data_IF_832246703376
#
_entry.id   IF_832246703376
#
_cell.length_a   1.000
_cell.length_b   1.000
_cell.length_c   1.000
_cell.angle_alpha   90.00
_cell.angle_beta   90.00
_cell.angle_gamma   90.00
#
_symmetry.space_group_name_H-M   'P 1'
#
loop_
_entity.id
_entity.type
_entity.pdbx_description
1 polymer ?
#
# COMPACT_ATOMS: atom_id res chain seq x y z
N UNK A 1 18.32 15.83 -2.84
CA UNK A 1 18.38 15.18 -2.36
C UNK A 1 17.98 15.15 -1.22
N UNK A 2 17.50 14.80 -0.74
CA UNK A 2 17.44 14.92 0.62
C UNK A 2 17.27 13.40 0.92
N UNK A 3 17.13 12.65 1.88
CA UNK A 3 17.38 11.71 1.70
C UNK A 3 16.83 11.77 3.67
N UNK A 4 16.53 10.42 3.43
CA UNK A 4 16.04 9.83 4.71
C UNK A 4 17.23 9.73 5.67
N UNK A 5 17.34 9.77 6.60
CA UNK A 5 18.46 9.48 7.46
C UNK A 5 18.04 8.60 8.71
N UNK A 6 18.70 7.42 9.12
CA UNK A 6 17.63 6.49 10.19
C UNK A 6 16.34 5.48 9.45
N UNK A 7 16.27 4.94 10.47
CA UNK A 7 14.71 4.03 9.98
C UNK A 7 13.43 4.92 9.45
N UNK A 8 12.71 4.36 8.34
CA UNK A 8 11.53 4.60 8.04
C UNK A 8 10.88 4.93 9.11
N UNK A 9 9.78 6.36 9.10
CA UNK A 9 8.87 6.07 10.00
C UNK A 9 7.13 6.33 9.41
N UNK A 10 6.93 5.31 8.42
CA UNK A 10 5.66 5.33 7.55
C UNK A 10 5.40 4.14 8.28
N UNK A 11 3.74 4.55 8.61
CA UNK A 11 3.36 3.62 9.44
C UNK A 11 2.02 3.30 8.47
N UNK A 12 1.45 3.41 7.82
CA UNK A 12 0.46 2.92 6.93
C UNK A 12 0.96 3.54 5.20
N UNK A 13 0.75 3.05 4.77
CA UNK A 13 0.31 2.88 3.22
C UNK A 13 -1.02 2.49 2.58
N UNK A 14 -1.50 3.30 1.81
CA UNK A 14 -2.30 2.79 0.58
C UNK A 14 -2.42 2.99 -0.40
N UNK A 15 -2.34 2.04 -1.65
CA UNK A 15 -1.64 1.75 -3.28
C UNK A 15 -2.82 1.18 -3.87
N UNK A 16 -3.05 1.95 -4.72
CA UNK A 16 -3.44 1.36 -6.02
C UNK A 16 -2.65 0.94 -7.33
N UNK A 17 -2.92 -0.52 -7.25
CA UNK A 17 -2.08 -1.55 -8.19
C UNK A 17 -2.30 -2.17 -9.03
N UNK A 18 -1.41 -2.43 -10.25
CA UNK A 18 -2.42 -3.02 -10.85
C UNK A 18 -1.28 -4.47 -11.13
N UNK A 19 -2.05 -5.63 -11.04
CA UNK A 19 -1.66 -6.56 -10.85
C UNK A 19 -2.20 -7.50 -11.89
N UNK A 20 -1.02 -8.78 -12.62
CA UNK A 20 -1.24 -9.19 -13.62
C UNK A 20 -2.27 -10.54 -12.64
N UNK A 21 -2.65 -11.50 -13.53
CA UNK A 21 -3.37 -12.51 -12.63
C UNK A 21 -2.82 -13.87 -11.88
N UNK A 22 -1.43 -13.14 -12.32
CA UNK A 22 -0.48 -14.61 -11.93
C UNK A 22 0.49 -13.72 -10.87
N UNK A 23 0.76 -13.54 -9.59
CA UNK A 23 0.88 -14.53 -8.74
C UNK A 23 -0.55 -13.90 -8.24
N UNK A 24 -1.49 -14.74 -7.57
CA UNK A 24 -2.23 -14.54 -7.09
C UNK A 24 -2.55 -13.82 -5.81
N UNK A 25 -3.49 -13.08 -5.14
CA UNK A 25 -4.13 -12.18 -4.51
C UNK A 25 -3.55 -12.78 -2.90
N UNK A 26 -3.45 -14.21 -2.78
CA UNK A 26 -3.13 -14.97 -1.80
C UNK A 26 -1.36 -14.88 -1.93
N UNK A 27 -1.15 -15.20 -2.73
CA UNK A 27 0.70 -15.11 -2.68
C UNK A 27 1.60 -13.59 -2.63
N UNK A 28 0.45 -12.86 -3.50
CA UNK A 28 1.01 -11.30 -2.88
C UNK A 28 1.08 -11.09 -1.87
N UNK A 29 -0.10 -10.98 -1.24
CA UNK A 29 -0.33 -10.66 0.60
C UNK A 29 0.93 -11.29 0.95
N UNK A 30 0.81 -12.95 0.92
CA UNK A 30 1.71 -13.46 1.48
C UNK A 30 3.15 -12.69 1.56
N UNK A 31 3.57 -12.73 0.51
CA UNK A 31 4.79 -11.75 0.33
C UNK A 31 5.13 -10.53 0.52
N UNK A 32 4.54 -9.88 0.57
CA UNK A 32 4.07 -8.19 1.31
C UNK A 32 4.20 -8.27 2.61
N UNK A 33 3.49 -9.26 3.22
CA UNK A 33 3.56 -9.36 4.82
C UNK A 33 4.69 -9.82 5.23
N UNK A 34 5.69 -10.44 4.38
CA UNK A 34 6.92 -11.48 5.01
C UNK A 34 8.07 -10.22 5.25
N UNK A 35 7.74 -8.83 4.40
CA UNK A 35 8.86 -7.64 4.62
C UNK A 35 9.09 -7.43 5.88
N UNK A 36 10.24 -6.93 6.21
CA UNK A 36 10.55 -6.34 7.95
C UNK A 36 9.81 -5.24 7.70
N UNK A 37 9.37 -4.95 9.32
CA UNK A 37 8.35 -4.08 9.21
C UNK A 37 7.20 -3.88 9.46
N UNK A 38 6.84 -5.10 8.19
CA UNK A 38 5.69 -4.94 8.33
C UNK A 38 4.30 -6.07 9.13
N UNK A 39 3.46 -5.24 9.73
CA UNK A 39 2.53 -6.12 10.68
C UNK A 39 1.74 -6.86 10.33
N UNK A 40 1.02 -5.83 9.00
CA UNK A 40 -0.38 -6.38 8.25
C UNK A 40 -0.35 -5.94 6.57
N UNK A 41 -1.07 -6.93 6.18
CA UNK A 41 -1.43 -5.90 4.46
C UNK A 41 -2.67 -6.77 4.32
N UNK A 42 -3.58 -5.53 3.83
CA UNK A 42 -4.78 -5.87 3.35
C UNK A 42 -4.96 -6.01 1.89
N UNK A 43 -5.24 -6.49 0.89
CA UNK A 43 -5.73 -6.28 -0.65
C UNK A 43 -6.81 -6.65 -1.00
N UNK A 44 -7.23 -5.54 -1.15
CA UNK A 44 -8.78 -5.64 -1.85
C UNK A 44 -8.90 -5.45 -3.75
N UNK A 45 -9.60 -6.69 -4.38
CA UNK A 45 -9.60 -6.36 -5.87
C UNK A 45 -11.06 -6.08 -5.60
N UNK A 46 -10.75 -4.33 -6.41
CA UNK A 46 -11.95 -4.23 -6.72
C UNK A 46 -12.97 -3.56 -8.49
N UNK A 47 -11.46 -4.30 -9.27
CA UNK A 47 -11.88 -4.17 -10.74
C UNK A 47 -10.82 -5.44 -11.54
N UNK A 48 -11.47 -5.93 -12.16
CA UNK A 48 -11.07 -7.07 -13.38
C UNK A 48 -11.05 -6.73 -14.29
N UNK A 49 -9.92 -7.47 -15.32
CA UNK A 49 -10.00 -7.08 -16.57
C UNK A 49 -9.32 -8.21 -17.36
N UNK A 50 -9.58 -8.29 -18.48
CA UNK A 50 -8.89 -9.13 -19.49
C UNK A 50 -7.18 -9.52 -18.76
N UNK A 51 -7.08 -8.75 -18.32
CA UNK A 51 -5.33 -8.85 -18.31
C UNK A 51 -4.78 -8.65 -16.83
N UNK A 52 -5.22 -7.71 -16.26
CA UNK A 52 -4.64 -7.38 -14.99
C UNK A 52 -5.90 -7.39 -14.08
N UNK A 53 -5.78 -7.18 -12.14
CA UNK A 53 -7.05 -6.86 -11.38
C UNK A 53 -6.14 -5.28 -11.27
N UNK A 54 -7.46 -4.62 -10.89
CA UNK A 54 -6.94 -3.41 -10.56
C UNK A 54 -6.92 -3.98 -8.18
N UNK A 55 -6.25 -3.46 -8.06
CA UNK A 55 -5.64 -3.86 -6.06
C UNK A 55 -5.64 -2.67 -5.44
N UNK A 56 -6.07 -2.58 -4.35
CA UNK A 56 -6.37 -1.57 -3.45
C UNK A 56 -4.97 -2.44 -2.01
N UNK A 57 -4.09 -1.60 -1.83
CA UNK A 57 -3.33 -2.71 -1.13
C UNK A 57 -3.39 -1.71 0.02
N UNK A 58 -3.40 -2.20 1.63
CA UNK A 58 -2.98 -1.07 2.71
C UNK A 58 -2.12 -2.12 3.26
N UNK A 59 -0.59 -1.46 3.70
CA UNK A 59 0.14 -1.95 4.56
C UNK A 59 0.14 -1.03 5.47
N UNK A 60 0.29 -2.03 6.70
CA UNK A 60 0.78 -1.23 8.54
C UNK A 60 1.34 -1.87 8.69
N UNK A 61 2.32 -1.19 9.51
CA UNK A 61 3.88 -1.75 10.40
C UNK A 61 4.22 -0.68 10.93
N UNK A 62 5.23 -1.04 11.47
CA UNK A 62 6.39 -0.37 12.20
C UNK A 62 7.52 0.60 11.67
N UNK A 63 7.79 -0.13 10.59
CA UNK A 63 8.96 0.75 9.60
C UNK A 63 8.53 0.43 8.01
N UNK A 64 7.58 0.44 7.86
CA UNK A 64 7.38 0.40 6.22
C UNK A 64 8.20 1.05 5.54
N UNK A 65 9.50 0.18 4.78
CA UNK A 65 9.71 0.59 3.67
C UNK A 65 8.97 1.04 2.24
N UNK A 66 9.43 1.88 2.09
CA UNK A 66 8.27 2.24 0.77
C UNK A 66 8.66 1.50 -0.56
N UNK A 67 10.21 1.94 -0.71
CA UNK A 67 11.30 1.21 -1.84
C UNK A 67 11.56 0.14 -2.07
N UNK A 68 10.72 -1.14 -0.59
CA UNK A 68 11.37 -2.14 -0.22
C UNK A 68 10.00 -2.78 -1.42
N UNK A 69 9.09 -1.81 -0.70
CA UNK A 69 7.74 -2.40 -0.97
C UNK A 69 7.28 -2.55 -2.63
N UNK A 70 8.06 -1.18 -3.24
CA UNK A 70 7.93 -0.99 -4.59
C UNK A 70 8.79 -2.34 -5.70
N UNK A 71 9.80 -2.64 -4.78
CA UNK A 71 10.50 -3.66 -5.26
C UNK A 71 10.13 -5.04 -5.32
N UNK A 72 9.28 -5.07 -4.13
CA UNK A 72 8.71 -6.93 -3.96
C UNK A 72 7.48 -6.72 -4.93
N UNK A 73 6.76 -5.85 -5.03
CA UNK A 73 5.65 -5.61 -6.03
C UNK A 73 6.54 -5.72 -7.39
N UNK A 74 7.07 -4.93 -7.71
CA UNK A 74 7.50 -5.24 -9.49
C UNK A 74 8.04 -6.45 -9.73
N UNK A 75 8.65 -7.03 -8.79
CA UNK A 75 8.97 -8.29 -8.69
C UNK A 75 8.15 -9.81 -8.75
N UNK A 76 7.36 -9.37 -8.64
CA UNK A 76 5.99 -10.03 -8.80
C UNK A 76 5.03 -9.37 -9.91
N UNK A 77 5.54 -8.67 -10.73
CA UNK A 77 4.66 -8.49 -12.01
C UNK A 77 3.99 -6.81 -11.81
N UNK A 78 3.62 -6.63 -10.47
CA UNK A 78 2.77 -5.19 -10.03
C UNK A 78 3.40 -4.19 -10.16
N UNK A 79 2.72 -3.12 -11.01
CA UNK A 79 2.79 -1.81 -10.35
C UNK A 79 2.14 -1.02 -10.05
N UNK A 80 2.66 -0.13 -9.14
CA UNK A 80 2.10 0.74 -8.40
C UNK A 80 1.42 1.89 -9.53
N UNK A 81 -0.03 2.25 -9.29
CA UNK A 81 -0.49 3.18 -10.19
C UNK A 81 -0.81 4.46 -9.54
N UNK A 82 -0.96 4.56 -8.02
CA UNK A 82 -1.22 5.79 -6.85
C UNK A 82 -0.70 5.42 -5.93
N UNK A 83 -0.19 6.35 -5.55
CA UNK A 83 -0.35 6.30 -3.78
C UNK A 83 -1.44 6.91 -3.19
N UNK A 84 -2.27 6.74 -2.73
CA UNK A 84 -3.39 7.37 -2.38
C UNK A 84 -3.50 7.42 -0.24
N UNK A 85 -2.79 7.03 0.42
CA UNK A 85 -2.47 7.32 1.68
C UNK A 85 -1.63 6.89 2.19
N UNK A 86 -0.83 7.99 2.87
CA UNK A 86 0.54 7.13 3.39
C UNK A 86 0.83 8.33 5.01
N UNK A 87 1.29 7.56 6.12
CA UNK A 87 0.69 7.93 7.33
C UNK A 87 2.39 7.62 7.61
N UNK A 88 2.81 8.46 8.30
CA UNK A 88 4.26 8.49 9.29
C UNK A 88 4.19 9.20 10.42
N UNK A 89 5.25 9.06 11.20
CA UNK A 89 5.39 9.37 12.41
C UNK A 89 5.62 8.37 13.16
N UNK A 90 5.54 8.90 14.39
CA UNK A 90 5.82 7.98 15.87
C UNK A 90 4.82 7.18 16.46
N UNK A 91 3.31 7.86 15.39
CA UNK A 91 1.67 7.98 15.78
C UNK A 91 1.46 7.62 14.43
N UNK A 92 0.48 6.59 14.62
CA UNK A 92 -0.41 6.30 13.43
C UNK A 92 -1.71 7.48 13.47
N UNK A 93 -1.88 8.83 12.51
CA UNK A 93 -2.89 9.47 12.92
C UNK A 93 -3.38 9.61 11.72
N UNK A 94 -4.87 9.20 12.05
CA UNK A 94 -6.09 9.17 10.96
C UNK A 94 -6.28 10.15 10.31
N UNK A 95 -6.81 10.60 9.05
CA UNK A 95 -6.94 11.63 8.17
C UNK A 95 -8.49 12.47 9.15
N UNK A 96 -8.10 13.78 9.19
CA UNK A 96 -9.32 14.63 9.94
C UNK A 96 -10.50 14.52 8.37
N UNK A 97 -11.50 14.48 8.79
CA UNK A 97 -12.83 14.84 7.78
C UNK A 97 -13.13 16.04 7.99
N UNK A 98 -13.09 16.88 6.74
CA UNK A 98 -13.31 18.17 6.31
C UNK A 98 -15.00 18.33 6.14
N UNK A 99 -15.87 19.37 6.13
CA UNK A 99 -16.97 19.22 5.86
C UNK A 99 -16.89 18.70 4.29
N UNK A 100 -15.96 18.90 3.11
CA UNK A 100 -16.28 18.69 1.82
C UNK A 100 -16.07 17.69 1.73
N UNK A 101 -15.65 16.59 2.60
CA UNK A 101 -15.36 14.78 2.68
C UNK A 101 -16.61 14.27 2.77
N UNK A 102 -17.12 14.75 4.00
CA UNK A 102 -18.35 14.16 4.25
C UNK A 102 -19.85 14.30 3.84
N UNK A 103 -20.02 16.06 3.54
CA UNK A 103 -21.35 16.38 3.13
C UNK A 103 -21.14 15.61 1.59
N UNK A 104 -20.17 15.60 0.61
CA UNK A 104 -20.87 14.75 -0.33
C UNK A 104 -21.04 13.43 -1.05
N UNK A 105 -21.52 12.85 0.60
CA UNK A 105 -21.67 11.89 0.99
C UNK A 105 -23.23 11.56 1.86
N UNK A 106 -23.90 12.64 1.56
CA UNK A 106 -24.86 12.31 2.66
C UNK A 106 -26.15 12.73 1.55
#
# INVERSE_FOLDING_TARGET
MLYRVGPSMIRRLVLDVLKPYRPSVVDLSLALSNLDGIEGVNIIIYEIDQHVENAKITIVGTEVEFDVVKKKLEEMGATIHSVDEVASGKKLIEAVKTPQDVSARI
#
